data_IF_029936147190
#
_entry.id   IF_029936147190
#
_cell.length_a   1.000
_cell.length_b   1.000
_cell.length_c   1.000
_cell.angle_alpha   90.00
_cell.angle_beta   90.00
_cell.angle_gamma   90.00
#
_symmetry.space_group_name_H-M   'P 1'
#
loop_
_entity.id
_entity.type
_entity.pdbx_description
1 polymer ?
#
# COMPACT_ATOMS: atom_id res chain seq x y z
N UNK A 1 25.85 8.73 -3.82
CA UNK A 1 26.14 9.54 -5.21
C UNK A 1 27.54 10.28 -4.92
N UNK A 2 28.18 11.32 -3.60
CA UNK A 2 28.85 11.56 -3.23
C UNK A 2 30.69 10.51 -3.51
N UNK A 3 30.47 10.12 -2.88
CA UNK A 3 31.67 8.54 -3.27
C UNK A 3 31.52 7.85 -4.88
N UNK A 4 30.57 8.29 -5.23
CA UNK A 4 30.50 7.45 -6.78
C UNK A 4 30.72 8.81 -7.81
N UNK A 5 30.74 9.63 -7.49
CA UNK A 5 31.03 10.88 -8.33
C UNK A 5 32.15 11.16 -9.00
N UNK A 6 32.91 10.57 -8.77
CA UNK A 6 34.42 10.34 -9.86
C UNK A 6 34.34 9.53 -10.31
N UNK A 7 33.56 8.49 -10.38
CA UNK A 7 33.84 7.10 -11.60
C UNK A 7 32.65 7.46 -12.49
N UNK A 8 31.64 8.25 -12.13
CA UNK A 8 30.78 8.60 -13.19
C UNK A 8 31.41 9.44 -14.09
N UNK A 9 32.52 10.35 -14.04
CA UNK A 9 32.92 11.01 -14.86
C UNK A 9 34.09 10.01 -15.52
N UNK A 10 34.34 9.29 -15.12
CA UNK A 10 35.35 8.23 -15.76
C UNK A 10 34.39 7.43 -16.63
N UNK A 11 33.72 6.58 -15.98
CA UNK A 11 33.33 5.71 -16.47
C UNK A 11 31.89 6.00 -17.72
N UNK A 12 31.07 7.14 -17.48
CA UNK A 12 30.30 7.84 -18.31
C UNK A 12 28.73 7.33 -17.33
N UNK A 13 27.64 7.98 -17.99
CA UNK A 13 26.60 7.73 -17.30
C UNK A 13 25.73 8.45 -15.84
N UNK A 14 24.98 8.40 -15.44
CA UNK A 14 24.43 9.63 -14.52
C UNK A 14 23.76 8.93 -13.04
N UNK A 15 23.87 9.36 -11.91
CA UNK A 15 23.52 9.31 -10.51
C UNK A 15 22.62 10.09 -10.00
N UNK A 16 20.79 9.54 -9.79
CA UNK A 16 20.13 10.36 -9.24
C UNK A 16 19.73 9.60 -8.03
N UNK A 17 19.26 10.93 -7.12
CA UNK A 17 19.05 10.60 -5.66
C UNK A 17 17.81 10.88 -5.84
N UNK A 18 16.41 10.42 -5.67
CA UNK A 18 15.40 10.89 -5.34
C UNK A 18 15.30 10.57 -4.04
N UNK A 19 14.51 12.22 -3.02
CA UNK A 19 13.64 12.35 -1.72
C UNK A 19 12.07 11.58 -2.18
N UNK A 20 12.05 10.46 -1.61
CA UNK A 20 10.73 10.18 -1.94
C UNK A 20 9.54 9.76 -0.52
N UNK A 21 9.18 11.04 0.04
CA UNK A 21 8.63 10.95 1.35
C UNK A 21 7.53 10.05 1.40
N UNK A 22 7.44 9.60 2.76
CA UNK A 22 5.84 8.87 3.38
C UNK A 22 5.67 7.49 2.70
N UNK A 23 6.60 6.73 2.82
CA UNK A 23 6.66 5.14 2.34
C UNK A 23 5.84 4.70 3.49
N UNK A 24 6.00 5.26 5.06
CA UNK A 24 5.29 4.31 5.92
C UNK A 24 3.91 4.69 6.23
N UNK A 25 3.17 5.48 5.13
CA UNK A 25 1.87 6.06 5.00
C UNK A 25 1.61 7.42 5.44
N UNK A 26 0.28 7.77 5.18
CA UNK A 26 -0.24 9.22 5.69
C UNK A 26 -1.06 9.76 4.31
N UNK A 27 -1.24 10.90 4.53
CA UNK A 27 -1.77 11.39 3.60
C UNK A 27 -1.63 11.72 2.13
N UNK A 28 -1.79 11.68 1.38
CA UNK A 28 -1.02 11.19 -0.48
C UNK A 28 0.64 10.92 -0.01
N UNK A 29 0.70 9.95 1.16
CA UNK A 29 1.76 8.80 0.94
C UNK A 29 2.32 8.45 -0.33
N UNK A 30 3.33 7.55 -0.15
CA UNK A 30 3.98 6.33 -0.96
C UNK A 30 4.54 7.44 -2.25
N UNK A 31 4.85 8.01 -2.00
CA UNK A 31 5.80 9.28 -3.38
C UNK A 31 6.13 8.26 -4.31
N UNK A 32 6.77 7.24 -4.29
CA UNK A 32 8.08 6.79 -5.46
C UNK A 32 6.75 6.28 -6.15
N UNK A 33 5.24 6.07 -6.24
CA UNK A 33 4.14 5.76 -6.79
C UNK A 33 3.73 7.15 -7.84
N UNK A 34 4.04 8.37 -7.08
CA UNK A 34 3.88 9.50 -7.67
C UNK A 34 4.91 10.13 -8.68
N UNK A 35 6.19 9.35 -8.33
CA UNK A 35 7.13 9.65 -9.31
C UNK A 35 7.25 8.80 -10.41
N UNK A 36 7.05 6.89 -10.21
CA UNK A 36 6.30 6.38 -11.65
C UNK A 36 5.48 7.50 -12.61
N UNK A 37 4.29 7.45 -12.00
CA UNK A 37 3.05 8.12 -12.31
C UNK A 37 3.75 9.36 -13.41
N UNK A 38 4.86 10.19 -12.91
CA UNK A 38 5.56 11.64 -13.64
C UNK A 38 6.57 11.21 -14.48
N UNK A 39 6.46 10.07 -14.89
CA UNK A 39 7.82 9.66 -15.64
C UNK A 39 9.23 9.99 -15.08
N UNK A 40 9.54 10.02 -13.77
CA UNK A 40 10.63 10.02 -12.98
C UNK A 40 12.19 9.18 -13.32
N UNK A 41 11.23 8.15 -13.96
CA UNK A 41 11.79 6.78 -13.80
C UNK A 41 12.29 6.46 -15.51
N UNK A 42 11.50 7.51 -16.42
CA UNK A 42 11.87 6.85 -18.20
C UNK A 42 12.79 6.95 -18.43
N UNK A 43 14.13 6.89 -17.94
CA UNK A 43 15.35 7.30 -18.81
C UNK A 43 16.61 6.33 -17.40
N UNK A 44 15.46 5.78 -16.95
CA UNK A 44 16.80 5.20 -15.56
C UNK A 44 16.98 3.93 -15.93
N UNK A 45 17.89 3.23 -16.04
CA UNK A 45 18.65 1.95 -16.26
C UNK A 45 18.04 1.18 -14.89
N UNK A 46 17.69 1.18 -13.62
CA UNK A 46 17.50 0.39 -12.27
C UNK A 46 18.44 1.60 -11.30
N UNK A 47 17.19 0.86 -10.35
CA UNK A 47 17.19 1.44 -9.00
C UNK A 47 17.32 0.58 -7.96
N UNK A 48 18.03 1.22 -6.87
CA UNK A 48 18.20 0.80 -5.52
C UNK A 48 17.60 1.49 -4.29
N UNK A 49 16.94 1.12 -3.40
CA UNK A 49 16.92 1.45 -2.18
C UNK A 49 17.02 0.49 -1.11
N UNK A 50 18.15 0.54 -0.05
CA UNK A 50 18.74 0.14 0.92
C UNK A 50 17.34 -0.26 1.91
N UNK A 51 16.98 -0.68 2.50
CA UNK A 51 16.15 -0.77 4.26
C UNK A 51 17.18 -1.15 4.96
N UNK A 52 16.75 -0.23 6.44
CA UNK A 52 17.57 -0.80 7.13
C UNK A 52 16.84 -1.67 8.02
N UNK A 53 17.58 -3.36 8.51
CA UNK A 53 17.10 -4.40 9.23
C UNK A 53 18.30 -4.94 10.65
N UNK A 54 17.60 -5.73 11.24
CA UNK A 54 18.32 -6.77 11.72
C UNK A 54 19.36 -7.58 11.09
N UNK A 55 18.95 -8.20 9.80
CA UNK A 55 20.33 -8.72 9.29
C UNK A 55 20.13 -8.39 7.34
N UNK A 56 21.31 -8.76 6.97
CA UNK A 56 21.45 -8.53 5.16
C UNK A 56 20.43 -9.56 4.88
N UNK A 57 19.47 -9.21 3.86
CA UNK A 57 18.74 -10.12 2.90
C UNK A 57 18.29 -9.62 1.69
N UNK A 58 17.93 -10.08 1.15
CA UNK A 58 17.76 -9.88 -0.64
C UNK A 58 16.25 -9.31 -0.43
N UNK A 59 16.13 -8.88 -1.41
CA UNK A 59 15.05 -8.11 -2.19
C UNK A 59 13.46 -9.31 -1.94
N UNK A 60 12.58 -9.05 -1.43
CA UNK A 60 11.12 -9.71 -1.14
C UNK A 60 10.16 -9.55 -1.86
N UNK A 61 9.34 -10.39 -2.64
CA UNK A 61 8.17 -9.95 -3.05
C UNK A 61 7.39 -9.10 -1.75
N UNK A 62 6.51 -8.41 -1.82
CA UNK A 62 5.86 -7.54 -1.10
C UNK A 62 3.84 -7.72 -1.94
N UNK A 63 3.06 -6.93 -0.69
CA UNK A 63 1.87 -7.43 -1.25
C UNK A 63 1.43 -5.83 -2.11
N UNK A 64 0.83 -6.12 -3.32
CA UNK A 64 -0.16 -4.51 -3.36
C UNK A 64 -1.20 -4.23 -2.38
N UNK A 65 -1.21 -3.03 -2.47
CA UNK A 65 -1.63 -2.49 -2.07
C UNK A 65 -2.47 -1.00 -2.16
N UNK A 66 -3.97 -0.95 -1.84
CA UNK A 66 -5.00 -0.11 -1.85
C UNK A 66 -6.08 1.12 -0.95
N UNK A 67 -5.03 1.73 -0.16
CA UNK A 67 -5.47 2.45 0.95
C UNK A 67 -6.61 3.31 0.29
N UNK A 68 -8.14 3.03 1.00
CA UNK A 68 -9.16 3.42 0.70
C UNK A 68 -9.85 4.16 1.69
N UNK A 69 -10.31 5.33 1.14
CA UNK A 69 -11.74 5.96 2.16
C UNK A 69 -13.20 5.58 1.63
N UNK A 70 -13.98 5.28 2.26
CA UNK A 70 -15.25 4.98 1.81
C UNK A 70 -16.51 6.18 2.88
N UNK A 71 -17.04 6.81 2.32
CA UNK A 71 -17.98 8.18 2.93
C UNK A 71 -19.15 8.06 2.72
N UNK A 72 -20.30 8.22 3.44
CA UNK A 72 -21.82 7.77 3.07
C UNK A 72 -22.13 9.26 3.73
N UNK A 73 -23.06 9.98 3.00
CA UNK A 73 -23.84 11.13 2.96
C UNK A 73 -25.53 10.87 3.12
N UNK A 74 -25.95 11.23 4.45
CA UNK A 74 -27.67 10.84 4.57
C UNK A 74 -28.42 12.05 4.82
N UNK A 75 -29.21 12.17 5.65
CA UNK A 75 -29.59 12.92 6.58
C UNK A 75 -30.15 12.70 7.54
N UNK A 76 -29.93 13.63 8.49
CA UNK A 76 -29.74 13.83 10.05
C UNK A 76 -31.67 13.65 10.53
N UNK A 77 -32.36 13.27 11.77
CA UNK A 77 -33.64 13.34 12.15
C UNK A 77 -33.40 12.48 13.23
N UNK A 78 -34.40 13.17 13.93
CA UNK A 78 -34.88 12.48 15.69
C UNK A 78 -35.39 11.04 15.72
N UNK A 79 -34.71 10.12 15.98
CA UNK A 79 -34.72 8.98 15.77
C UNK A 79 -35.68 8.36 16.19
N UNK A 80 -36.62 8.52 17.27
CA UNK A 80 -37.92 8.40 18.07
C UNK A 80 -38.99 9.24 17.44
N UNK A 81 -39.20 10.75 17.03
CA UNK A 81 -40.28 11.33 16.78
C UNK A 81 -40.32 11.99 15.56
N UNK A 82 -39.10 11.15 13.98
CA UNK A 82 -39.16 11.05 12.63
C UNK A 82 -38.58 10.61 12.21
N UNK A 83 -38.47 9.14 12.36
CA UNK A 83 -37.25 8.46 11.75
C UNK A 83 -37.06 8.33 10.51
N UNK A 84 -38.61 8.68 9.51
CA UNK A 84 -39.09 8.11 8.50
C UNK A 84 -38.61 9.21 7.51
N UNK A 85 -38.04 10.37 8.46
CA UNK A 85 -36.99 11.35 7.79
C UNK A 85 -35.88 11.69 7.45
N UNK A 86 -35.77 10.73 7.79
CA UNK A 86 -33.66 10.09 8.16
C UNK A 86 -33.58 9.17 6.65
N UNK A 87 -32.49 9.31 6.59
CA UNK A 87 -31.30 8.80 5.84
C UNK A 87 -29.61 8.67 6.46
N UNK A 88 -29.98 6.97 6.76
CA UNK A 88 -29.42 6.46 7.73
C UNK A 88 -27.89 6.22 6.99
N UNK A 89 -26.37 7.10 7.21
CA UNK A 89 -24.92 6.97 6.60
C UNK A 89 -24.29 5.97 7.41
N UNK A 90 -24.91 5.45 8.73
CA UNK A 90 -23.97 4.56 9.54
C UNK A 90 -24.37 3.49 8.66
N UNK A 91 -25.86 2.44 8.71
CA UNK A 91 -26.54 1.88 8.25
C UNK A 91 -25.77 1.08 6.69
N UNK A 92 -25.61 2.56 5.63
CA UNK A 92 -24.98 2.16 4.84
C UNK A 92 -23.35 1.20 4.97
N UNK A 93 -22.58 2.27 6.06
CA UNK A 93 -21.18 1.43 6.43
C UNK A 93 -21.51 0.28 6.86
N UNK A 94 -22.39 0.29 7.88
CA UNK A 94 -22.59 -1.51 8.11
C UNK A 94 -22.40 -2.48 7.49
N UNK A 95 -23.20 -1.82 5.88
CA UNK A 95 -23.58 -2.55 5.35
C UNK A 95 -22.15 -3.20 4.32
N UNK A 96 -21.46 -2.32 4.08
CA UNK A 96 -20.08 -2.60 3.87
C UNK A 96 -19.29 -3.02 4.06
N UNK A 97 -18.96 -3.41 5.83
CA UNK A 97 -18.25 -4.26 6.47
C UNK A 97 -19.20 -6.09 6.66
N UNK A 98 -20.00 -6.06 6.33
CA UNK A 98 -21.12 -7.13 6.07
C UNK A 98 -20.71 -8.06 4.92
N UNK A 99 -21.22 -7.14 3.19
CA UNK A 99 -20.70 -7.05 2.47
C UNK A 99 -19.60 -7.85 2.16
N UNK A 100 -18.33 -6.96 2.48
CA UNK A 100 -17.01 -7.42 2.61
C UNK A 100 -16.89 -8.83 3.46
N UNK A 101 -17.38 -9.22 4.32
CA UNK A 101 -17.37 -10.10 4.97
C UNK A 101 -17.70 -10.77 4.46
N UNK A 102 -19.07 -11.26 3.50
CA UNK A 102 -19.24 -12.10 2.83
C UNK A 102 -18.48 -12.59 1.67
N UNK A 103 -17.99 -11.30 1.12
CA UNK A 103 -17.33 -11.37 -0.43
C UNK A 103 -15.67 -12.68 0.13
N UNK A 104 -14.99 -12.61 1.57
CA UNK A 104 -13.93 -12.84 1.98
C UNK A 104 -14.05 -14.38 1.78
N UNK A 105 -15.03 -14.73 1.58
CA UNK A 105 -15.16 -16.62 1.59
C UNK A 105 -14.92 -16.73 0.05
N UNK A 106 -14.91 -15.79 -0.58
CA UNK A 106 -14.76 -15.86 -2.79
C UNK A 106 -13.71 -15.36 -3.10
N UNK A 107 -12.87 -14.94 -1.81
CA UNK A 107 -11.15 -14.03 -2.14
C UNK A 107 -10.35 -15.05 -2.33
N UNK A 108 -9.11 -15.27 -2.89
CA UNK A 108 -8.02 -15.70 -2.85
C UNK A 108 -7.31 -15.36 -1.74
N UNK A 109 -6.83 -16.91 -0.45
CA UNK A 109 -5.85 -16.67 0.63
C UNK A 109 -5.34 -15.80 1.01
N UNK A 110 -4.86 -14.47 0.38
CA UNK A 110 -3.64 -14.06 0.26
C UNK A 110 -4.38 -12.52 0.07
N UNK A 111 -5.08 -12.48 -0.38
CA UNK A 111 -6.49 -10.93 -0.38
C UNK A 111 -6.82 -10.80 1.43
N UNK A 112 -6.02 -9.82 2.03
CA UNK A 112 -6.41 -9.10 3.08
C UNK A 112 -7.42 -8.06 2.67
N UNK A 113 -8.55 -7.79 3.18
CA UNK A 113 -9.20 -6.37 3.70
C UNK A 113 -9.13 -6.50 5.08
N UNK A 114 -8.66 -5.07 5.61
CA UNK A 114 -9.21 -4.56 7.00
C UNK A 114 -9.27 -3.27 7.23
N UNK A 115 -10.43 -2.96 8.23
CA UNK A 115 -10.63 -1.44 7.71
C UNK A 115 -11.32 -1.07 9.12
N UNK A 116 -11.43 0.25 9.65
CA UNK A 116 -11.65 1.16 10.96
C UNK A 116 -13.23 1.83 10.55
N UNK A 117 -14.21 2.08 11.30
CA UNK A 117 -15.38 2.94 11.05
C UNK A 117 -14.33 4.21 11.96
N UNK A 118 -14.39 5.20 10.90
CA UNK A 118 -13.21 6.65 11.58
C UNK A 118 -14.51 7.75 11.80
N UNK A 119 -16.03 7.32 11.64
CA UNK A 119 -17.01 8.51 11.97
C UNK A 119 -18.28 7.74 12.18
N UNK A 120 -19.06 7.72 13.19
CA UNK A 120 -20.39 6.94 12.98
C UNK A 120 -21.70 7.41 13.47
N UNK A 121 -21.37 9.08 13.75
CA UNK A 121 -22.26 10.32 14.07
C UNK A 121 -22.11 10.62 15.49
N UNK A 122 -23.09 11.68 16.11
CA UNK A 122 -22.71 12.24 16.77
C UNK A 122 -23.64 11.87 18.19
N UNK A 123 -24.52 11.36 17.77
CA UNK A 123 -25.64 10.70 18.92
C UNK A 123 -26.94 9.64 18.60
N UNK A 124 -27.28 9.16 19.78
CA UNK A 124 -28.08 7.75 19.85
C UNK A 124 -29.23 8.13 19.62
N UNK A 125 -29.67 9.51 19.48
CA UNK A 125 -31.23 9.75 19.43
C UNK A 125 -31.45 10.16 18.25
N UNK A 126 -30.26 10.58 17.24
CA UNK A 126 -30.10 11.29 15.87
C UNK A 126 -29.82 10.24 15.09
N UNK A 127 -30.34 10.30 13.62
CA UNK A 127 -30.03 9.07 12.66
C UNK A 127 -28.91 9.80 11.98
N UNK A 128 -28.07 9.39 11.92
CA UNK A 128 -26.30 9.77 11.57
C UNK A 128 -26.65 10.29 9.91
N UNK A 129 -26.47 11.58 9.36
CA UNK A 129 -25.76 12.00 8.64
C UNK A 129 -24.92 11.72 7.61
N UNK A 130 -23.81 11.61 8.30
CA UNK A 130 -22.63 11.38 8.32
C UNK A 130 -21.96 10.14 8.45
N UNK A 131 -21.25 9.17 7.70
CA UNK A 131 -20.56 8.19 8.39
C UNK A 131 -19.39 7.55 7.33
N UNK A 132 -17.78 7.73 7.92
CA UNK A 132 -16.99 7.30 7.19
C UNK A 132 -16.03 5.97 7.62
N UNK A 133 -15.30 5.24 6.97
CA UNK A 133 -14.61 4.39 7.32
C UNK A 133 -13.21 4.25 6.33
N UNK A 134 -12.24 4.15 7.06
CA UNK A 134 -10.72 3.67 6.38
C UNK A 134 -10.29 2.71 5.99
N UNK A 135 -10.15 1.41 4.62
CA UNK A 135 -9.84 0.39 4.38
C UNK A 135 -8.25 0.32 4.10
N UNK A 136 -7.56 -0.54 4.40
CA UNK A 136 -6.42 -1.20 3.14
C UNK A 136 -7.08 -2.16 2.67
N UNK A 137 -6.57 -2.61 1.13
CA UNK A 137 -7.21 -3.64 0.76
C UNK A 137 -6.09 -4.13 -0.13
N UNK A 138 -5.48 -5.34 0.01
CA UNK A 138 -4.19 -5.79 -0.21
C UNK A 138 -4.43 -7.09 -0.86
N UNK A 139 -3.19 -7.23 -1.61
CA UNK A 139 -3.16 -8.66 -2.62
C UNK A 139 -1.96 -9.02 -2.63
N UNK A 140 -1.20 -10.48 -2.99
CA UNK A 140 -0.43 -10.88 -3.66
C UNK A 140 0.05 -10.15 -4.83
N UNK A 141 -0.77 -9.57 -6.06
CA UNK A 141 -0.45 -9.19 -6.98
C UNK A 141 -1.28 -7.79 -7.53
N UNK A 142 -0.90 -6.94 -8.10
CA UNK A 142 -1.77 -5.60 -9.01
C UNK A 142 -3.50 -5.67 -9.04
N UNK A 143 -3.47 -7.07 -10.11
CA UNK A 143 -4.18 -7.43 -10.97
C UNK A 143 -5.43 -8.21 -10.12
N UNK A 144 -5.04 -9.00 -8.86
CA UNK A 144 -6.12 -9.63 -8.08
C UNK A 144 -6.60 -8.12 -7.34
N UNK A 145 -5.85 -7.41 -7.14
CA UNK A 145 -6.38 -6.45 -6.40
C UNK A 145 -6.76 -5.47 -6.87
N UNK A 146 -6.69 -4.73 -8.25
CA UNK A 146 -7.87 -3.90 -9.05
C UNK A 146 -9.09 -4.82 -9.10
N UNK A 147 -9.17 -6.54 -9.26
CA UNK A 147 -10.31 -7.03 -9.16
C UNK A 147 -11.14 -6.95 -7.50
N UNK A 148 -10.57 -6.92 -6.56
CA UNK A 148 -10.84 -6.95 -5.15
C UNK A 148 -11.72 -5.59 -4.96
N UNK A 149 -10.65 -4.35 -5.55
CA UNK A 149 -10.95 -3.04 -5.63
C UNK A 149 -12.19 -2.84 -6.07
N UNK A 150 -12.63 -3.22 -7.42
CA UNK A 150 -14.16 -3.23 -8.15
C UNK A 150 -15.22 -3.74 -7.83
N UNK A 151 -15.14 -5.07 -6.57
CA UNK A 151 -15.54 -5.44 -5.72
C UNK A 151 -16.10 -5.24 -5.08
N UNK A 152 -14.92 -4.60 -4.10
CA UNK A 152 -15.56 -3.64 -2.97
C UNK A 152 -16.71 -2.14 -3.47
N UNK A 153 -15.96 -1.31 -4.03
CA UNK A 153 -16.74 -0.93 -5.00
C UNK A 153 -18.04 -1.00 -5.35
N UNK A 154 -18.51 -2.21 -5.91
CA UNK A 154 -19.78 -2.15 -5.90
C UNK A 154 -20.18 -2.86 -4.90
N UNK A 155 -19.88 -3.12 -3.16
CA UNK A 155 -20.40 -3.71 -2.75
C UNK A 155 -20.76 -2.31 -2.02
N UNK A 156 -19.68 -0.83 -2.22
CA UNK A 156 -20.62 0.27 -1.42
C UNK A 156 -21.68 1.13 -2.72
N UNK A 157 -21.59 0.91 -3.50
CA UNK A 157 -22.97 1.53 -4.62
C UNK A 157 -24.24 1.12 -4.16
N UNK A 158 -23.80 -0.68 -4.14
CA UNK A 158 -24.89 -1.42 -3.22
C UNK A 158 -25.64 -0.92 -2.20
N UNK A 159 -24.69 -0.83 -1.10
CA UNK A 159 -25.45 -0.31 0.11
C UNK A 159 -25.83 1.28 0.16
N UNK A 160 -24.80 2.32 -1.29
CA UNK A 160 -25.68 3.39 -0.66
C UNK A 160 -26.91 3.43 -1.29
N UNK A 161 -27.38 2.40 -3.04
CA UNK A 161 -28.37 2.16 -3.38
C UNK A 161 -29.61 1.84 -2.37
N UNK A 162 -29.32 1.05 -1.44
CA UNK A 162 -30.08 -0.22 -0.69
C UNK A 162 -30.72 1.32 0.85
N UNK A 163 -29.92 2.08 1.00
CA UNK A 163 -29.97 3.01 2.48
C UNK A 163 -30.12 4.44 1.52
N UNK A 164 -30.45 4.68 0.44
CA UNK A 164 -30.42 6.07 -0.12
C UNK A 164 -29.69 7.26 0.03
N UNK A 165 -28.61 6.83 0.10
CA UNK A 165 -26.88 7.90 1.02
C UNK A 165 -26.86 7.72 -0.55
N UNK A 166 -26.08 9.36 -0.77
CA UNK A 166 -24.27 9.37 -1.37
C UNK A 166 -23.68 8.75 -0.94
N UNK A 167 -22.43 8.45 -1.71
CA UNK A 167 -20.90 7.73 -1.35
C UNK A 167 -19.99 8.83 -1.80
N UNK A 168 -18.90 8.68 -1.45
CA UNK A 168 -17.51 8.94 -2.06
C UNK A 168 -16.39 7.65 -1.84
N UNK A 169 -16.25 7.03 -2.55
CA UNK A 169 -15.37 6.22 -2.42
C UNK A 169 -13.64 6.60 -3.64
N UNK A 170 -12.88 6.10 -2.73
CA UNK A 170 -11.49 6.50 -3.46
C UNK A 170 -10.14 6.52 -2.42
N UNK A 171 -9.15 6.52 -3.30
CA UNK A 171 -7.82 6.44 -2.75
C UNK A 171 -7.25 7.77 -1.41
N UNK A 172 -7.23 7.35 -0.79
CA UNK A 172 -6.67 8.77 0.30
C UNK A 172 -4.91 8.67 0.36
N UNK A 173 -4.29 7.63 0.00
CA UNK A 173 -2.67 8.22 -0.73
C UNK A 173 -2.46 6.99 -1.70
N UNK A 174 -1.43 7.15 -2.38
CA UNK A 174 -1.10 6.40 -3.62
C UNK A 174 -1.05 4.95 -3.15
N UNK A 175 -1.61 4.11 -4.39
CA UNK A 175 -1.73 2.89 -4.47
C UNK A 175 -0.84 1.92 -4.46
N UNK A 176 -0.03 1.12 -4.08
CA UNK A 176 1.13 0.29 -3.71
C UNK A 176 1.17 -0.18 -4.66
N UNK A 177 2.06 -1.22 -6.07
CA UNK A 177 2.31 -2.32 -6.42
C UNK A 177 2.41 -3.34 -5.20
N UNK A 178 2.81 -4.43 -6.05
CA UNK A 178 3.64 -5.53 -5.25
C UNK A 178 5.09 -5.31 -6.08
N UNK A 179 6.19 -5.72 -5.30
CA UNK A 179 7.70 -5.56 -5.84
C UNK A 179 7.78 -7.05 -6.70
N UNK A 180 8.13 -6.55 -7.90
CA UNK A 180 8.83 -7.75 -8.80
C UNK A 180 10.35 -7.96 -8.57
N UNK A 181 11.14 -8.89 -8.00
CA UNK A 181 12.29 -9.35 -7.36
C UNK A 181 12.86 -9.68 -9.19
N UNK A 182 14.40 -8.66 -8.71
CA UNK A 182 15.41 -8.92 -10.14
C UNK A 182 16.20 -9.79 -9.40
N UNK A 183 16.43 -10.95 -9.20
CA UNK A 183 17.25 -12.08 -8.79
C UNK A 183 18.61 -11.91 -8.92
N UNK A 184 19.21 -11.47 -10.41
CA UNK A 184 20.78 -11.22 -11.02
C UNK A 184 21.53 -9.65 -10.03
N UNK A 185 20.14 -9.06 -9.96
CA UNK A 185 20.71 -7.67 -9.26
C UNK A 185 20.80 -7.58 -7.80
N UNK A 186 20.12 -8.64 -7.19
CA UNK A 186 20.45 -8.93 -5.46
C UNK A 186 21.59 -9.41 -5.54
N UNK A 187 22.05 -10.55 -6.61
CA UNK A 187 22.76 -11.42 -6.52
C UNK A 187 24.41 -10.58 -6.34
N UNK A 188 24.41 -9.58 -7.52
CA UNK A 188 25.53 -8.86 -7.79
C UNK A 188 25.63 -7.34 -7.04
N UNK A 189 24.76 -7.01 -6.33
CA UNK A 189 24.47 -6.60 -4.94
C UNK A 189 25.08 -7.12 -3.43
N UNK A 190 24.82 -8.17 -3.31
CA UNK A 190 25.33 -8.76 -2.13
C UNK A 190 26.90 -9.88 -2.78
N UNK A 191 27.34 -10.21 -3.94
CA UNK A 191 28.68 -10.39 -4.32
C UNK A 191 29.64 -9.15 -3.56
N UNK A 192 29.28 -8.17 -4.07
CA UNK A 192 29.96 -6.49 -3.48
C UNK A 192 29.64 -6.32 -1.94
N UNK A 193 28.63 -6.64 -1.42
CA UNK A 193 28.88 -6.69 -0.19
C UNK A 193 29.64 -7.49 0.63
N UNK A 194 30.43 -8.88 0.43
CA UNK A 194 30.88 -9.58 0.38
C UNK A 194 32.71 -9.39 0.72
N UNK A 195 32.79 -8.31 -0.57
CA UNK A 195 34.04 -7.89 -0.88
C UNK A 195 34.55 -6.77 0.08
N UNK A 196 33.41 -6.04 0.14
CA UNK A 196 33.03 -5.03 2.14
C UNK A 196 33.48 -5.51 2.84
N UNK A 197 33.29 -7.04 3.26
CA UNK A 197 33.53 -7.56 4.65
C UNK A 197 32.51 -8.30 5.46
N UNK A 198 31.22 -8.45 4.39
CA UNK A 198 30.35 -9.08 4.94
C UNK A 198 30.56 -10.50 4.75
N UNK A 199 30.45 -11.34 5.66
CA UNK A 199 30.47 -13.01 5.71
C UNK A 199 29.14 -13.14 5.00
N UNK A 200 29.56 -14.29 4.55
CA UNK A 200 28.35 -14.79 3.67
C UNK A 200 27.32 -15.32 4.43
N UNK A 201 27.76 -15.87 6.12
CA UNK A 201 26.83 -16.67 6.19
C UNK A 201 25.85 -15.65 7.55
N UNK A 202 26.27 -14.17 7.46
CA UNK A 202 25.21 -13.34 8.03
C UNK A 202 24.39 -12.72 7.17
N UNK A 203 24.28 -13.44 5.55
CA UNK A 203 23.08 -13.10 4.72
C UNK A 203 21.92 -14.29 4.51
N UNK A 204 21.19 -13.64 4.64
CA UNK A 204 19.75 -14.55 4.82
C UNK A 204 19.58 -14.66 3.59
N UNK A 205 19.48 -15.81 2.67
CA UNK A 205 18.98 -15.99 1.20
C UNK A 205 17.89 -17.05 1.34
N UNK A 206 17.11 -17.14 2.33
CA UNK A 206 15.69 -17.22 2.28
C UNK A 206 14.65 -16.21 2.04
N UNK A 207 13.61 -15.86 0.95
CA UNK A 207 13.42 -15.09 0.43
C UNK A 207 11.86 -15.58 0.66
N UNK A 208 11.38 -15.03 2.26
CA UNK A 208 10.42 -15.42 2.44
C UNK A 208 9.32 -14.12 2.02
N UNK A 209 8.09 -14.41 1.23
CA UNK A 209 7.57 -12.99 0.86
C UNK A 209 7.10 -12.39 2.54
N UNK A 210 7.29 -10.77 2.32
CA UNK A 210 6.53 -10.11 3.13
C UNK A 210 5.43 -10.16 3.02
N UNK A 211 4.59 -9.76 3.92
CA UNK A 211 3.34 -9.70 4.58
C UNK A 211 3.58 -8.37 4.34
N UNK A 212 3.63 -7.57 3.81
CA UNK A 212 4.10 -5.75 4.09
C UNK A 212 3.62 -5.49 2.78
N UNK A 213 4.03 -4.23 2.43
CA UNK A 213 3.68 -3.67 1.63
C UNK A 213 4.89 -1.85 0.97
N UNK A 214 5.21 -2.06 0.14
CA UNK A 214 6.34 -0.53 -0.10
C UNK A 214 6.21 0.05 -1.52
N UNK A 215 6.64 0.87 -1.38
CA UNK A 215 6.08 1.72 -2.67
C UNK A 215 7.17 1.51 -3.65
N UNK A 216 8.57 0.62 -2.85
CA UNK A 216 9.36 0.36 -3.98
C UNK A 216 8.85 0.00 -4.82
N UNK A 217 7.52 -1.19 -4.63
CA UNK A 217 6.80 -2.21 -5.67
C UNK A 217 6.37 -1.06 -7.12
N UNK A 218 6.25 -0.22 -6.89
CA UNK A 218 5.61 0.79 -7.92
C UNK A 218 6.60 0.72 -9.00
N UNK A 219 8.17 0.89 -8.20
CA UNK A 219 9.02 1.23 -9.20
C UNK A 219 9.75 0.23 -9.61
N UNK A 220 9.11 -1.24 -9.27
CA UNK A 220 9.82 -2.16 -9.54
C UNK A 220 9.19 -2.66 -11.03
N UNK A 221 7.73 -2.01 -10.92
CA UNK A 221 6.49 -2.31 -12.36
C UNK A 221 7.44 -1.91 -13.80
N UNK A 222 8.44 -1.05 -13.33
CA UNK A 222 8.96 -0.06 -14.31
C UNK A 222 10.24 -0.22 -15.13
N UNK A 223 10.88 -0.36 -14.08
CA UNK A 223 12.61 -0.82 -14.21
C UNK A 223 13.16 -2.18 -13.17
N UNK A 224 13.97 -2.55 -13.38
CA UNK A 224 14.51 -3.37 -12.59
C UNK A 224 15.29 -2.65 -11.17
N UNK A 225 14.46 -3.12 -9.87
CA UNK A 225 14.26 -2.30 -8.83
C UNK A 225 15.27 -3.77 -7.51
N UNK A 226 15.90 -3.04 -6.86
CA UNK A 226 15.79 -4.16 -5.58
C UNK A 226 15.94 -3.22 -4.53
N UNK A 227 15.32 -3.42 -3.39
CA UNK A 227 15.30 -3.44 -2.06
C UNK A 227 15.83 -4.55 -1.06
N UNK A 228 17.40 -3.98 -1.01
CA UNK A 228 17.98 -5.20 0.01
C UNK A 228 18.19 -4.70 1.05
N UNK A 229 17.61 -5.52 2.24
CA UNK A 229 18.66 -4.97 3.42
C UNK A 229 19.44 -5.36 4.11
N UNK A 230 19.72 -4.35 5.06
CA UNK A 230 21.58 -4.10 5.55
C UNK A 230 21.37 -4.14 7.47
N UNK A 231 21.79 -4.94 7.66
CA UNK A 231 21.88 -4.97 9.33
C UNK A 231 22.63 -4.28 9.86
N UNK A 232 22.02 -2.98 10.92
CA UNK A 232 22.39 -2.27 11.45
C UNK A 232 22.32 -2.41 13.37
N UNK A 233 21.33 -3.67 13.51
CA UNK A 233 21.32 -3.62 14.54
C UNK A 233 21.40 -5.67 14.75
N UNK A 234 22.02 -5.76 16.28
CA UNK A 234 21.90 -7.56 16.39
C UNK A 234 21.03 -8.39 16.80
N UNK A 235 19.73 -7.59 17.18
CA UNK A 235 18.11 -7.54 17.67
C UNK A 235 17.32 -7.20 16.24
N UNK A 236 16.74 -8.12 16.13
CA UNK A 236 15.12 -7.62 15.82
C UNK A 236 14.72 -6.03 15.73
N UNK A 237 14.19 -5.56 14.76
CA UNK A 237 13.95 -4.21 14.73
C UNK A 237 12.38 -4.41 13.96
N UNK A 238 11.42 -4.16 14.38
CA UNK A 238 9.84 -3.86 14.30
C UNK A 238 9.59 -3.12 13.16
#
# INVERSE_FOLDING_TARGET
>A
ASVLQPYVDELGGEIRVYGTPGEEGGENGSAKGSFVREGFFEDVDAALCVHPAYRYGKTTASLANDPVDIKFYGRASHAAAAPEKGINALEALIQVFNGINGLRLHLPKDVNIHGVITDGGVAANVVPEYAAGRFYLRAANRATLDEVYEKVENIVKGAALATGTTYEFGLFQNSVDDVIVTPSFDELFFAHTQEVGVPQAEIDVETKASLGSSDVGNVSQVIPTIQPTVSISDEYIA
#
